data_IF_937102593255
#
_entry.id   IF_937102593255
#
_cell.length_a   1.000
_cell.length_b   1.000
_cell.length_c   1.000
_cell.angle_alpha   90.00
_cell.angle_beta   90.00
_cell.angle_gamma   90.00
#
_symmetry.space_group_name_H-M   'P 1'
#
loop_
_entity.id
_entity.type
_entity.pdbx_description
1 polymer ?
#
# COMPACT_ATOMS: atom_id res chain seq x y z
N UNK A 1 -4.20 -10.30 9.78
CA UNK A 1 -3.14 -9.80 8.46
C UNK A 1 -2.01 -9.10 9.19
N UNK A 2 -0.77 -10.03 8.85
CA UNK A 2 0.44 -9.29 9.59
C UNK A 2 0.93 -7.80 8.87
N UNK A 3 1.51 -7.24 9.59
CA UNK A 3 1.99 -6.02 9.22
C UNK A 3 3.06 -5.73 7.91
N UNK A 4 2.92 -4.98 6.81
CA UNK A 4 3.99 -4.89 6.01
C UNK A 4 5.19 -4.68 6.64
N UNK A 5 6.23 -4.80 6.19
CA UNK A 5 7.73 -3.78 6.21
C UNK A 5 7.52 -2.94 5.45
N UNK A 6 8.60 -1.58 5.17
CA UNK A 6 8.57 -1.22 4.30
C UNK A 6 8.75 -1.36 2.95
N UNK A 7 9.91 -2.12 3.04
CA UNK A 7 10.66 -3.03 2.01
C UNK A 7 9.75 -3.76 1.30
N UNK A 8 8.60 -4.74 1.93
CA UNK A 8 7.72 -5.52 1.73
C UNK A 8 6.05 -4.57 1.27
N UNK A 9 6.07 -3.34 1.62
CA UNK A 9 5.41 -3.03 0.83
C UNK A 9 5.49 -2.24 -0.28
N UNK A 10 6.89 -1.97 -0.02
CA UNK A 10 7.49 -1.17 -1.98
C UNK A 10 7.59 -2.30 -2.50
N UNK A 11 7.33 -3.58 -2.51
CA UNK A 11 7.27 -4.94 -3.71
C UNK A 11 5.93 -5.02 -4.00
N UNK A 12 5.40 -4.66 -2.93
CA UNK A 12 3.51 -4.87 -3.55
C UNK A 12 3.19 -3.85 -3.80
N UNK A 13 3.34 -2.84 -3.58
CA UNK A 13 3.37 -1.49 -4.76
C UNK A 13 3.43 -1.47 -6.48
N UNK A 14 4.68 -2.32 -6.37
CA UNK A 14 5.51 -2.99 -8.14
C UNK A 14 4.25 -4.07 -8.53
N UNK A 15 3.87 -5.36 -7.37
CA UNK A 15 3.31 -6.33 -8.17
C UNK A 15 1.73 -5.62 -8.13
N UNK A 16 0.87 -4.87 -7.30
CA UNK A 16 0.00 -3.77 -8.14
C UNK A 16 -0.35 -3.27 -8.57
N UNK A 17 0.58 -2.63 -9.50
CA UNK A 17 1.25 -1.89 -10.76
C UNK A 17 1.35 -2.94 -11.58
N UNK A 18 1.90 -3.44 -11.97
CA UNK A 18 2.19 -4.70 -12.83
C UNK A 18 1.20 -6.21 -13.12
N UNK A 19 0.60 -6.25 -11.80
CA UNK A 19 -0.65 -7.13 -12.01
C UNK A 19 -0.70 -8.99 -11.93
N UNK A 20 0.28 -9.02 -12.56
CA UNK A 20 1.25 -9.96 -12.53
C UNK A 20 2.93 -9.87 -13.02
N UNK A 21 3.62 -10.72 -12.49
CA UNK A 21 5.16 -10.14 -12.56
C UNK A 21 5.95 -11.03 -12.04
N UNK A 22 6.97 -11.90 -12.80
CA UNK A 22 8.42 -12.41 -12.31
C UNK A 22 9.32 -11.60 -11.56
N UNK A 23 10.08 -12.28 -10.58
CA UNK A 23 10.89 -11.38 -9.34
C UNK A 23 11.91 -10.50 -10.34
N UNK A 24 11.66 -10.78 -11.70
CA UNK A 24 12.98 -10.11 -12.68
C UNK A 24 12.04 -8.56 -13.03
N UNK A 25 10.70 -8.58 -13.40
CA UNK A 25 10.27 -7.80 -13.51
C UNK A 25 9.77 -6.76 -12.44
N UNK A 26 9.62 -7.42 -11.22
CA UNK A 26 9.50 -6.41 -9.95
C UNK A 26 11.06 -5.95 -9.51
N UNK A 27 12.19 -6.60 -10.15
CA UNK A 27 13.62 -5.66 -10.33
C UNK A 27 13.92 -4.49 -10.84
N UNK A 28 12.96 -5.26 -12.23
CA UNK A 28 12.90 -4.06 -12.99
C UNK A 28 12.81 -2.25 -13.14
N UNK A 29 10.90 -2.84 -12.23
CA UNK A 29 10.27 -1.67 -12.00
C UNK A 29 10.57 -0.71 -10.58
N UNK A 30 11.76 -1.64 -10.17
CA UNK A 30 12.18 -0.38 -8.80
C UNK A 30 13.35 0.28 -9.33
N UNK A 31 12.74 1.51 -8.65
CA UNK A 31 13.49 2.63 -9.45
C UNK A 31 14.93 3.26 -8.43
N UNK A 32 15.02 1.81 -7.74
CA UNK A 32 16.47 1.65 -6.55
C UNK A 32 18.05 2.12 -7.33
N UNK A 33 18.75 2.42 -7.22
CA UNK A 33 20.49 2.41 -7.50
C UNK A 33 21.18 2.17 -6.48
N UNK A 34 21.72 1.28 -6.16
CA UNK A 34 21.94 -0.27 -6.99
C UNK A 34 20.12 -0.93 -7.05
N UNK A 35 19.87 -1.64 -7.71
CA UNK A 35 18.86 -2.48 -7.60
C UNK A 35 19.40 -3.60 -6.78
N UNK A 36 18.36 -4.07 -5.98
CA UNK A 36 18.30 -5.12 -4.91
C UNK A 36 18.88 -6.37 -5.68
N UNK A 37 19.31 -7.23 -5.01
CA UNK A 37 19.84 -8.14 -5.23
C UNK A 37 18.60 -9.18 -5.71
N UNK A 38 18.64 -10.03 -6.68
CA UNK A 38 17.74 -11.19 -7.10
C UNK A 38 16.84 -11.61 -5.72
N UNK A 39 18.05 -12.54 -4.91
CA UNK A 39 17.57 -13.63 -4.00
C UNK A 39 16.68 -12.65 -2.67
N UNK A 40 17.35 -11.31 -2.43
CA UNK A 40 16.37 -10.57 -1.60
C UNK A 40 14.79 -10.31 -1.84
N UNK A 41 14.52 -10.02 -3.10
CA UNK A 41 13.60 -9.98 -3.80
C UNK A 41 12.78 -10.95 -4.19
N UNK A 42 13.39 -11.84 -4.18
CA UNK A 42 12.70 -13.53 -3.98
C UNK A 42 12.59 -13.91 -2.48
N UNK A 43 13.52 -13.68 -1.82
CA UNK A 43 12.98 -13.86 -0.64
C UNK A 43 11.81 -12.88 0.32
N UNK A 44 11.44 -11.85 -0.37
CA UNK A 44 10.72 -10.75 0.32
C UNK A 44 9.10 -11.55 -0.56
N UNK A 45 9.35 -11.41 -1.52
CA UNK A 45 8.34 -12.26 -2.27
C UNK A 45 7.19 -13.19 -1.66
N UNK A 46 8.34 -13.97 -1.49
CA UNK A 46 8.20 -15.86 -0.91
C UNK A 46 7.60 -15.48 0.35
N UNK A 47 8.15 -14.11 1.18
CA UNK A 47 7.58 -14.04 2.77
C UNK A 47 6.26 -13.14 2.57
N UNK A 48 5.72 -12.47 1.10
CA UNK A 48 4.58 -11.83 1.22
C UNK A 48 3.41 -12.74 0.67
N UNK A 49 3.77 -13.87 -0.02
CA UNK A 49 3.27 -15.11 -0.27
C UNK A 49 2.70 -15.62 1.17
N UNK A 50 3.65 -16.43 2.04
CA UNK A 50 3.44 -16.92 3.08
C UNK A 50 2.29 -15.99 4.12
N UNK A 51 2.49 -14.83 3.78
CA UNK A 51 1.54 -13.56 4.90
C UNK A 51 -0.09 -13.89 4.41
N UNK A 52 0.39 -14.33 2.68
CA UNK A 52 -0.97 -14.06 2.20
C UNK A 52 -1.20 -13.26 1.12
N UNK A 53 -0.46 -11.78 0.78
CA UNK A 53 -0.63 -11.06 0.59
C UNK A 53 -0.85 -11.17 -1.68
N UNK A 54 0.22 -12.22 -1.48
CA UNK A 54 0.62 -13.00 -2.84
C UNK A 54 0.57 -14.10 -2.97
N UNK A 55 -0.01 -14.25 -4.68
CA UNK A 55 0.06 -15.52 -4.36
C UNK A 55 0.80 -15.87 -5.84
N UNK A 56 0.99 -17.40 -6.41
CA UNK A 56 1.98 -17.40 -7.60
C UNK A 56 1.41 -18.89 -8.35
N UNK A 57 1.78 -18.75 -9.57
CA UNK A 57 2.05 -19.90 -10.78
C UNK A 57 2.72 -19.84 -11.48
N UNK A 58 3.34 -20.97 -11.23
CA UNK A 58 4.94 -21.89 -11.27
C UNK A 58 4.33 -22.34 -13.26
N UNK A 59 5.69 -21.98 -13.46
CA UNK A 59 6.00 -21.86 -15.02
C UNK A 59 7.05 -22.60 -15.19
N UNK A 60 6.88 -24.26 -14.85
CA UNK A 60 8.43 -24.90 -14.79
C UNK A 60 9.42 -24.72 -13.59
N UNK A 61 10.50 -23.98 -14.35
CA UNK A 61 11.41 -23.47 -12.96
C UNK A 61 11.15 -21.97 -12.86
N UNK A 62 10.58 -21.12 -13.56
CA UNK A 62 9.87 -19.69 -13.18
C UNK A 62 8.83 -20.14 -12.13
N UNK A 63 8.54 -18.97 -11.33
CA UNK A 63 6.94 -18.29 -11.28
C UNK A 63 6.63 -17.00 -11.11
N UNK A 64 5.37 -16.87 -11.52
CA UNK A 64 4.65 -15.84 -12.30
C UNK A 64 3.69 -15.20 -10.79
N UNK A 65 4.34 -14.32 -9.85
CA UNK A 65 3.71 -13.94 -8.78
C UNK A 65 2.45 -12.85 -9.17
N UNK A 66 1.19 -13.05 -8.45
CA UNK A 66 -0.03 -11.56 -8.68
C UNK A 66 -0.58 -11.37 -6.91
N UNK A 67 -0.93 -10.59 -6.96
CA UNK A 67 -1.64 -10.24 -5.92
C UNK A 67 -3.33 -10.72 -5.45
N UNK A 68 -2.80 -11.11 -4.15
CA UNK A 68 -4.09 -12.29 -3.28
C UNK A 68 -4.79 -11.38 -2.92
N UNK A 69 -4.84 -9.97 -2.85
CA UNK A 69 -5.36 -9.05 -1.87
C UNK A 69 -5.57 -7.24 -2.75
N UNK A 70 -6.29 -6.79 -2.89
CA UNK A 70 -6.46 -5.36 -3.59
C UNK A 70 -5.95 -4.54 -3.04
N UNK A 71 -5.19 -3.51 -3.61
CA UNK A 71 -4.67 -1.76 -2.97
C UNK A 71 -5.17 -1.73 -1.82
N UNK A 72 -6.55 -1.22 -2.58
CA UNK A 72 -8.18 -0.79 -1.85
C UNK A 72 -8.23 -1.44 -0.72
N UNK A 73 -8.34 -3.08 -0.36
CA UNK A 73 -8.54 -3.64 0.82
C UNK A 73 -7.31 -3.47 1.80
N UNK A 74 -6.07 -3.49 1.20
CA UNK A 74 -4.93 -3.37 1.85
C UNK A 74 -4.84 -1.99 2.28
N UNK A 75 -5.30 -1.19 1.60
CA UNK A 75 -5.18 0.41 2.16
C UNK A 75 -6.04 0.38 3.31
N UNK A 76 -7.35 -0.03 3.07
CA UNK A 76 -8.23 0.31 4.05
C UNK A 76 -7.78 -0.16 5.21
N UNK A 77 -7.49 -1.35 5.60
CA UNK A 77 -7.02 -2.29 5.96
C UNK A 77 -5.98 -1.34 7.26
N UNK A 78 -5.11 -0.97 6.54
CA UNK A 78 -4.06 -0.08 7.36
C UNK A 78 -3.74 0.91 7.80
N UNK A 79 -4.92 1.37 7.04
CA UNK A 79 -5.62 2.84 6.95
C UNK A 79 -6.28 3.08 8.59
N UNK A 80 -7.19 2.23 8.68
CA UNK A 80 -8.06 1.87 10.15
C UNK A 80 -7.33 1.89 11.07
N UNK A 81 -6.33 0.86 11.27
CA UNK A 81 -4.79 0.71 11.79
C UNK A 81 -4.35 2.21 12.48
N UNK A 82 -3.77 2.57 11.76
CA UNK A 82 -3.30 4.19 11.72
C UNK A 82 -4.54 4.97 12.35
N UNK A 83 -5.62 4.64 11.66
CA UNK A 83 -6.50 5.77 12.27
C UNK A 83 -6.82 5.87 13.87
N UNK A 84 -7.07 4.22 14.27
CA UNK A 84 -7.58 3.88 15.68
C UNK A 84 -6.25 4.58 16.23
N UNK A 85 -5.00 3.83 16.03
CA UNK A 85 -3.67 3.80 16.78
C UNK A 85 -2.68 5.21 17.14
N UNK A 86 -3.36 6.34 16.31
CA UNK A 86 -2.60 7.99 16.30
C UNK A 86 -4.06 8.77 16.29
N UNK A 87 -4.88 8.67 16.22
CA UNK A 87 -6.07 9.82 15.95
C UNK A 87 -7.07 9.03 16.55
N UNK A 88 -7.28 8.35 17.87
CA UNK A 88 -7.92 7.57 18.88
C UNK A 88 -9.14 7.29 18.05
N UNK A 89 -9.25 6.72 16.35
CA UNK A 89 -10.56 6.77 15.87
C UNK A 89 -11.45 7.82 15.92
N UNK A 90 -10.59 9.46 15.91
CA UNK A 90 -11.12 10.37 15.82
C UNK A 90 -11.34 11.20 14.54
N UNK A 91 -11.67 11.39 13.81
CA UNK A 91 -11.84 12.41 12.50
C UNK A 91 -11.40 13.55 12.79
N UNK A 92 -12.01 14.47 13.84
CA UNK A 92 -11.86 15.62 14.35
C UNK A 92 -10.15 15.73 14.45
N UNK A 93 -9.59 15.27 14.99
CA UNK A 93 -8.01 14.94 15.31
C UNK A 93 -7.13 14.51 14.15
N UNK A 94 -7.46 13.92 12.93
CA UNK A 94 -7.41 13.55 11.68
C UNK A 94 -7.37 15.40 11.59
N UNK A 95 -8.41 16.15 11.14
CA UNK A 95 -8.73 17.27 10.52
C UNK A 95 -8.02 18.19 10.93
N UNK A 96 -7.69 18.17 12.77
CA UNK A 96 -7.20 19.26 13.41
C UNK A 96 -5.61 18.90 12.70
N UNK A 97 -4.53 17.49 12.34
CA UNK A 97 -3.40 17.69 12.40
C UNK A 97 -3.42 18.25 10.87
N UNK A 98 -4.44 17.79 10.37
CA UNK A 98 -3.75 18.27 8.38
C UNK A 98 -3.94 19.55 8.94
N UNK A 99 -4.89 20.29 9.13
CA UNK A 99 -4.89 21.90 9.14
C UNK A 99 -3.95 22.61 9.57
N UNK A 100 -2.97 21.54 10.75
CA UNK A 100 -2.02 22.07 11.48
C UNK A 100 -0.70 22.17 10.76
N UNK A 101 -0.43 20.79 10.24
CA UNK A 101 0.48 20.75 9.24
C UNK A 101 0.49 21.51 7.59
N UNK A 102 -0.58 22.19 7.63
CA UNK A 102 -0.52 23.20 6.40
C UNK A 102 -0.79 21.97 5.09
N UNK A 103 -1.36 20.84 5.38
CA UNK A 103 -1.29 19.82 3.98
C UNK A 103 -2.48 20.45 3.36
N UNK A 104 -3.97 21.36 3.88
CA UNK A 104 -4.46 21.41 2.92
C UNK A 104 -4.38 23.46 2.36
N UNK A 105 -4.67 23.06 1.29
CA UNK A 105 -4.80 24.23 0.69
C UNK A 105 -6.13 24.28 0.93
N UNK A 106 -6.51 26.11 0.36
CA UNK A 106 -7.87 26.83 1.16
C UNK A 106 -8.58 25.81 -0.38
N UNK A 107 -8.66 25.28 -1.58
CA UNK A 107 -9.05 24.60 -2.41
C UNK A 107 -9.95 23.50 -1.60
N UNK A 108 -8.97 22.70 -0.88
CA UNK A 108 -9.22 20.89 -0.51
C UNK A 108 -10.16 21.53 1.01
N UNK A 109 -10.15 22.86 1.28
CA UNK A 109 -11.09 22.97 2.50
C UNK A 109 -12.58 23.29 2.44
N UNK A 110 -12.48 24.29 0.86
CA UNK A 110 -13.76 24.31 0.32
C UNK A 110 -14.17 23.05 -0.49
N UNK A 111 -13.58 22.35 -0.77
CA UNK A 111 -14.31 20.86 -1.28
C UNK A 111 -14.58 20.08 -0.18
N UNK A 112 -13.98 20.06 0.82
CA UNK A 112 -14.11 19.38 1.97
C UNK A 112 -15.80 19.79 2.49
N UNK A 113 -15.77 20.74 2.85
CA UNK A 113 -16.77 21.84 3.22
C UNK A 113 -17.58 21.53 2.30
N UNK A 114 -17.98 21.37 0.96
CA UNK A 114 -19.09 21.02 0.60
C UNK A 114 -19.76 19.39 0.63
N UNK A 115 -18.51 18.74 0.62
CA UNK A 115 -18.73 17.51 0.97
C UNK A 115 -19.56 17.14 2.29
N UNK A 116 -19.11 17.72 3.13
CA UNK A 116 -19.80 17.60 4.92
C UNK A 116 -21.44 18.34 4.63
N UNK A 117 -21.52 19.46 4.05
CA UNK A 117 -22.96 20.30 3.65
C UNK A 117 -23.72 19.46 2.86
N UNK A 118 -23.15 18.61 2.02
CA UNK A 118 -23.70 17.32 1.16
C UNK A 118 -24.21 16.21 1.57
N UNK A 119 -23.66 15.54 2.55
CA UNK A 119 -24.04 14.49 3.46
C UNK A 119 -24.97 14.89 4.68
N UNK A 120 -25.16 15.83 5.13
CA UNK A 120 -26.34 16.91 6.23
C UNK A 120 -27.78 16.60 5.69
N UNK A 121 -27.92 15.96 4.39
CA UNK A 121 -29.25 15.38 4.30
C UNK A 121 -29.78 14.13 5.29
#
# INVERSE_FOLDING_TARGET
MEELTKSEERIMQVIWKLDKAFVKDIIEELDEEPKPPYNTISSIVRLLEKKGYVSYKAYGKTYEYFPAISKADYTKTSFSKLFAGYFDNSPSSLLSFMVKEQTLSKKDIEELQALINSNRK
#
